data_IF_004261020475
#
_entry.id   IF_004261020475
#
_cell.length_a   1.000
_cell.length_b   1.000
_cell.length_c   1.000
_cell.angle_alpha   90.00
_cell.angle_beta   90.00
_cell.angle_gamma   90.00
#
_symmetry.space_group_name_H-M   'P 1'
#
loop_
_entity.id
_entity.type
_entity.pdbx_description
1 polymer ?
#
# COMPACT_ATOMS: atom_id res chain seq x y z
N UNK A 1 3.00 27.25 1.49
CA UNK A 1 4.08 27.26 0.57
C UNK A 1 5.21 28.33 1.00
N UNK A 2 4.74 29.54 1.36
CA UNK A 2 5.95 30.64 1.05
C UNK A 2 6.75 30.11 2.18
N UNK A 3 6.02 29.93 3.35
CA UNK A 3 7.02 29.17 4.89
C UNK A 3 8.16 28.48 4.01
N UNK A 4 7.72 27.71 3.07
CA UNK A 4 8.75 26.26 2.97
C UNK A 4 9.58 27.04 1.98
N UNK A 5 9.37 27.68 1.32
CA UNK A 5 10.46 28.76 0.28
C UNK A 5 11.67 29.61 1.35
N UNK A 6 10.62 30.66 2.13
CA UNK A 6 12.01 31.18 3.36
C UNK A 6 12.26 30.49 3.74
N UNK A 7 11.89 29.20 4.25
CA UNK A 7 12.82 28.52 4.82
C UNK A 7 14.28 28.49 3.98
N UNK A 8 13.93 27.85 2.81
CA UNK A 8 14.84 27.24 1.97
C UNK A 8 16.27 28.36 1.53
N UNK A 9 15.64 29.54 1.11
CA UNK A 9 16.57 30.50 1.42
C UNK A 9 17.38 30.80 2.24
N UNK A 10 16.81 30.80 3.61
CA UNK A 10 17.32 31.28 4.85
C UNK A 10 18.26 29.94 4.87
N UNK A 11 18.39 28.53 4.55
CA UNK A 11 19.58 27.49 4.48
C UNK A 11 20.26 27.81 2.96
N UNK A 12 19.88 28.74 2.11
CA UNK A 12 21.10 29.01 0.76
C UNK A 12 20.36 28.02 -0.33
N UNK A 13 19.23 27.95 -0.04
CA UNK A 13 19.00 27.14 -1.51
C UNK A 13 18.03 27.92 -2.53
N UNK A 14 18.25 27.44 -3.60
CA UNK A 14 17.00 28.19 -4.69
C UNK A 14 15.89 28.27 -4.32
N UNK A 15 15.15 27.02 -3.71
CA UNK A 15 14.00 26.59 -3.96
C UNK A 15 13.90 25.11 -2.70
N UNK A 16 12.65 25.50 -2.19
CA UNK A 16 12.37 23.91 -1.48
C UNK A 16 12.81 23.22 -1.96
N UNK A 17 12.49 22.16 -3.29
CA UNK A 17 12.62 21.54 -3.92
C UNK A 17 14.06 21.24 -4.04
N UNK A 18 15.01 22.21 -4.31
CA UNK A 18 16.12 21.73 -4.29
C UNK A 18 16.96 21.36 -2.43
N UNK A 19 16.31 22.37 -1.77
CA UNK A 19 16.83 21.97 -0.24
C UNK A 19 16.45 20.37 -0.10
N UNK A 20 14.86 19.80 -0.21
CA UNK A 20 14.56 18.36 -0.05
C UNK A 20 15.38 17.65 -0.45
N UNK A 21 15.75 17.64 -2.18
CA UNK A 21 15.73 16.97 -2.80
C UNK A 21 17.76 16.43 -2.61
N UNK A 22 18.19 17.17 -2.10
CA UNK A 22 20.22 17.15 -2.13
C UNK A 22 20.08 15.92 -1.29
N UNK A 23 19.75 15.38 0.22
CA UNK A 23 20.00 14.14 0.47
C UNK A 23 19.71 12.89 -0.18
N UNK A 24 18.47 13.31 -1.13
CA UNK A 24 17.49 11.81 -1.56
C UNK A 24 18.56 11.25 -2.93
N UNK A 25 17.66 10.59 -2.88
CA UNK A 25 18.43 9.85 -4.54
C UNK A 25 18.87 10.38 -5.84
N UNK A 26 17.88 11.50 -5.90
CA UNK A 26 17.45 12.22 -7.32
C UNK A 26 18.68 13.58 -7.12
N UNK A 27 18.73 13.67 -5.89
CA UNK A 27 19.85 14.86 -5.70
C UNK A 27 19.13 16.15 -5.74
N UNK A 28 18.54 16.95 -7.21
CA UNK A 28 18.50 17.63 -7.57
C UNK A 28 17.02 18.03 -8.57
N UNK A 29 16.33 18.90 -8.41
CA UNK A 29 14.99 19.29 -9.15
C UNK A 29 14.98 18.55 -10.67
N UNK A 30 16.01 18.56 -11.31
CA UNK A 30 16.31 18.79 -12.87
C UNK A 30 16.24 17.14 -12.77
N UNK A 31 17.38 16.41 -12.00
CA UNK A 31 17.25 14.64 -12.39
C UNK A 31 15.69 14.66 -12.17
N UNK A 32 14.36 15.03 -11.56
CA UNK A 32 13.60 14.34 -10.99
C UNK A 32 12.44 14.51 -12.22
N UNK A 33 12.86 16.06 -13.29
CA UNK A 33 11.83 16.35 -14.21
C UNK A 33 12.60 15.54 -14.89
N UNK A 34 13.77 15.05 -14.96
CA UNK A 34 14.46 14.09 -16.53
C UNK A 34 13.45 12.94 -16.70
N UNK A 35 13.71 12.39 -15.73
CA UNK A 35 13.29 10.84 -14.90
C UNK A 35 11.55 10.88 -15.64
N UNK A 36 10.75 12.01 -15.00
CA UNK A 36 9.22 12.17 -14.83
C UNK A 36 9.24 12.63 -16.59
N UNK A 37 10.14 13.00 -17.48
CA UNK A 37 9.36 13.24 -18.87
C UNK A 37 10.15 12.35 -19.52
N UNK A 38 10.92 11.14 -19.41
CA UNK A 38 10.67 10.30 -19.85
C UNK A 38 9.77 9.15 -20.18
N UNK A 39 9.11 9.35 -18.75
CA UNK A 39 8.11 8.65 -18.76
C UNK A 39 6.68 9.17 -18.86
N UNK A 40 6.84 10.33 -18.93
CA UNK A 40 5.83 10.76 -19.34
C UNK A 40 4.84 11.17 -21.12
N UNK A 41 6.11 11.05 -21.71
CA UNK A 41 5.63 11.27 -23.52
C UNK A 41 5.64 9.24 -23.27
N UNK A 42 5.78 8.26 -23.24
CA UNK A 42 5.19 6.79 -23.64
C UNK A 42 3.88 6.82 -22.84
N UNK A 43 3.78 7.15 -21.96
CA UNK A 43 2.89 6.75 -21.01
C UNK A 43 1.69 7.27 -21.15
N UNK A 44 1.49 8.89 -21.70
CA UNK A 44 0.61 9.58 -22.76
C UNK A 44 0.04 8.88 -24.01
N UNK A 45 0.91 8.44 -24.32
CA UNK A 45 1.07 8.12 -26.15
C UNK A 45 0.26 6.50 -25.45
N UNK A 46 0.62 6.06 -24.66
CA UNK A 46 -0.41 4.68 -24.28
C UNK A 46 -1.75 4.55 -23.87
N UNK A 47 -1.61 5.76 -22.70
CA UNK A 47 -3.04 5.87 -22.78
C UNK A 47 -3.89 6.88 -23.11
N UNK A 48 -3.73 6.92 -24.51
CA UNK A 48 -4.25 7.51 -25.78
C UNK A 48 -4.81 6.05 -26.47
N UNK A 49 -3.84 5.11 -27.05
CA UNK A 49 -4.22 4.13 -27.16
C UNK A 49 -5.53 3.15 -26.86
N UNK A 50 -4.98 3.18 -25.34
CA UNK A 50 -5.28 2.70 -24.23
C UNK A 50 -7.73 3.00 -24.35
N UNK A 51 -7.59 4.42 -24.06
CA UNK A 51 -8.56 5.09 -24.49
C UNK A 51 -9.45 5.50 -25.64
N UNK A 52 -9.12 4.58 -26.96
CA UNK A 52 -9.03 4.46 -28.11
C UNK A 52 -10.08 2.76 -27.96
N UNK A 53 -9.28 2.17 -27.72
CA UNK A 53 -9.68 0.76 -27.33
C UNK A 53 -10.86 0.71 -26.51
N UNK A 54 -11.42 1.34 -25.60
CA UNK A 54 -12.37 1.86 -24.20
C UNK A 54 -13.25 2.43 -25.05
N UNK A 55 -13.37 3.21 -26.19
CA UNK A 55 -14.11 4.23 -27.02
C UNK A 55 -14.74 2.91 -28.16
N UNK A 56 -14.19 2.22 -28.26
CA UNK A 56 -14.34 1.36 -29.43
C UNK A 56 -15.88 0.59 -28.20
N UNK A 57 -15.07 -0.36 -27.31
CA UNK A 57 -15.99 -1.02 -26.83
C UNK A 57 -17.22 -0.41 -26.33
N UNK A 58 -17.73 1.01 -26.66
CA UNK A 58 -18.50 1.69 -26.03
C UNK A 58 -19.28 1.87 -26.53
N UNK A 59 -19.02 2.23 -27.87
CA UNK A 59 -19.58 2.43 -29.20
C UNK A 59 -20.42 0.84 -29.58
N UNK A 60 -19.53 -0.32 -29.65
CA UNK A 60 -20.40 -1.54 -29.52
C UNK A 60 -21.73 -1.58 -28.79
N UNK A 61 -21.63 -1.21 -27.98
CA UNK A 61 -22.63 -0.88 -26.91
C UNK A 61 -23.90 -0.02 -27.00
N UNK A 62 -23.64 0.80 -28.27
CA UNK A 62 -24.31 1.96 -28.27
C UNK A 62 -24.72 3.51 -28.25
N UNK A 63 -23.18 3.23 -26.87
CA UNK A 63 -23.14 4.23 -26.89
C UNK A 63 -21.84 5.45 -27.62
N UNK A 64 -22.74 6.70 -28.25
CA UNK A 64 -21.82 7.29 -28.65
C UNK A 64 -21.90 8.58 -28.23
N UNK A 65 -20.44 8.79 -27.83
CA UNK A 65 -19.71 10.07 -26.78
C UNK A 65 -18.54 9.82 -26.96
N UNK A 66 -17.76 10.67 -26.42
CA UNK A 66 -16.37 10.56 -25.85
C UNK A 66 -16.07 9.82 -24.79
N UNK A 67 -14.93 9.20 -24.32
CA UNK A 67 -14.63 8.48 -22.82
C UNK A 67 -14.56 9.10 -22.05
N UNK A 68 -15.63 9.47 -21.42
CA UNK A 68 -15.33 9.79 -19.91
C UNK A 68 -14.87 9.65 -18.64
N UNK A 69 -13.84 10.82 -17.25
CA UNK A 69 -13.02 9.63 -16.76
C UNK A 69 -13.80 8.45 -15.44
N UNK A 70 -15.27 8.74 -15.82
CA UNK A 70 -16.46 7.81 -14.98
C UNK A 70 -16.75 6.39 -15.63
N UNK A 71 -16.43 6.62 -16.95
CA UNK A 71 -16.87 5.35 -18.01
C UNK A 71 -15.33 4.47 -17.79
N UNK A 72 -14.30 5.17 -17.72
CA UNK A 72 -12.61 4.50 -17.70
C UNK A 72 -12.87 3.19 -17.26
N UNK A 73 -13.16 3.00 -16.12
CA UNK A 73 -12.97 1.64 -15.18
C UNK A 73 -14.03 0.59 -15.62
N UNK A 74 -14.90 1.02 -15.94
CA UNK A 74 -16.50 0.29 -16.32
C UNK A 74 -15.88 -0.49 -17.62
N UNK A 75 -15.02 0.02 -18.43
CA UNK A 75 -14.67 -0.29 -20.23
C UNK A 75 -13.39 -0.97 -19.75
N UNK A 76 -12.65 -0.66 -18.59
CA UNK A 76 -11.20 -1.05 -18.76
C UNK A 76 -11.70 -2.26 -17.97
N UNK A 77 -12.79 -2.72 -16.89
CA UNK A 77 -12.59 -4.49 -16.65
C UNK A 77 -13.62 -5.06 -17.40
N UNK A 78 -14.66 -4.35 -18.36
CA UNK A 78 -15.16 -4.95 -19.69
C UNK A 78 -13.97 -6.00 -20.17
N UNK A 79 -13.05 -4.71 -20.57
CA UNK A 79 -11.86 -5.65 -21.32
C UNK A 79 -11.21 -6.38 -20.78
N UNK A 80 -11.03 -6.47 -19.67
CA UNK A 80 -10.12 -7.30 -18.67
C UNK A 80 -10.55 -8.51 -18.64
N UNK A 81 -11.93 -8.57 -18.86
CA UNK A 81 -12.79 -10.22 -18.29
C UNK A 81 -12.63 -10.50 -20.19
N UNK A 82 -12.87 -10.03 -21.25
CA UNK A 82 -12.64 -10.34 -22.34
C UNK A 82 -11.80 -11.08 -23.04
N UNK A 83 -10.23 -9.94 -22.74
CA UNK A 83 -9.03 -10.67 -22.57
C UNK A 83 -8.28 -11.38 -22.36
N UNK A 84 -8.74 -11.90 -20.67
CA UNK A 84 -8.17 -12.84 -19.92
C UNK A 84 -9.04 -13.58 -19.30
N UNK A 85 -10.30 -13.58 -19.48
CA UNK A 85 -11.16 -14.37 -18.79
C UNK A 85 -11.23 -14.65 -17.09
N UNK A 86 -10.83 -13.38 -16.61
CA UNK A 86 -10.60 -13.62 -15.01
C UNK A 86 -11.48 -12.69 -14.50
N UNK A 87 -12.62 -13.19 -14.00
CA UNK A 87 -13.64 -12.60 -12.74
C UNK A 87 -12.93 -12.56 -11.30
N UNK A 88 -12.84 -11.52 -10.79
CA UNK A 88 -12.75 -10.94 -9.56
C UNK A 88 -13.22 -11.52 -8.49
N UNK A 89 -15.11 -11.49 -8.92
CA UNK A 89 -15.69 -12.04 -7.84
C UNK A 89 -15.21 -13.67 -7.60
N UNK A 90 -14.88 -14.51 -8.74
CA UNK A 90 -14.19 -16.07 -8.54
C UNK A 90 -13.30 -15.89 -7.30
N UNK A 91 -12.42 -14.92 -7.36
CA UNK A 91 -11.25 -15.22 -7.10
C UNK A 91 -11.35 -14.66 -4.77
N UNK A 92 -12.23 -14.06 -4.56
CA UNK A 92 -12.87 -13.65 -3.21
C UNK A 92 -12.92 -14.76 -2.27
N UNK A 93 -13.66 -15.94 -2.75
CA UNK A 93 -13.63 -16.72 -1.59
C UNK A 93 -12.53 -17.28 -1.02
N UNK A 94 -10.96 -17.42 -2.19
CA UNK A 94 -9.94 -18.03 -1.83
C UNK A 94 -8.91 -17.08 -1.05
N UNK A 95 -9.38 -15.78 -0.99
CA UNK A 95 -8.55 -14.75 -0.75
C UNK A 95 -9.51 -14.00 0.76
N UNK A 96 -10.07 -14.79 1.39
CA UNK A 96 -10.86 -14.78 2.60
C UNK A 96 -9.48 -14.14 3.77
N UNK A 97 -9.81 -13.07 4.77
CA UNK A 97 -8.77 -12.83 5.53
C UNK A 97 -8.40 -13.82 6.62
N UNK A 98 -9.00 -14.76 7.32
CA UNK A 98 -8.63 -15.85 7.94
C UNK A 98 -7.90 -16.59 7.14
N UNK A 99 -7.90 -17.09 6.20
CA UNK A 99 -7.23 -17.54 4.83
C UNK A 99 -6.12 -17.16 4.91
N UNK A 100 -5.68 -15.82 4.68
CA UNK A 100 -4.61 -15.30 4.08
C UNK A 100 -3.91 -15.26 5.71
N UNK A 101 -4.40 -15.08 7.03
CA UNK A 101 -3.71 -14.72 8.36
C UNK A 101 -3.17 -16.27 8.41
N UNK A 102 -3.71 -17.30 8.08
CA UNK A 102 -3.17 -18.64 8.43
C UNK A 102 -1.72 -19.00 7.19
N UNK A 103 -2.27 -18.47 6.11
CA UNK A 103 -1.59 -18.04 4.90
C UNK A 103 0.31 -17.39 5.64
N UNK A 104 -0.21 -16.27 5.32
CA UNK A 104 1.28 -15.28 5.84
C UNK A 104 1.66 -15.84 7.46
N UNK A 105 1.07 -16.60 8.79
CA UNK A 105 1.45 -16.72 9.72
C UNK A 105 2.15 -18.66 9.26
N UNK A 106 1.75 -19.57 8.44
CA UNK A 106 2.35 -20.36 7.83
C UNK A 106 4.09 -20.38 7.25
N UNK A 107 3.86 -19.34 6.47
CA UNK A 107 4.89 -18.53 5.40
C UNK A 107 5.79 -17.93 6.56
N UNK A 108 5.49 -17.39 7.64
CA UNK A 108 6.58 -16.76 8.36
C UNK A 108 7.12 -17.92 9.13
N UNK A 109 6.31 -19.21 9.81
CA UNK A 109 6.77 -20.44 10.35
C UNK A 109 7.87 -21.51 9.61
N UNK A 110 7.06 -21.28 8.24
CA UNK A 110 8.30 -22.23 7.49
C UNK A 110 9.87 -21.44 7.22
N UNK A 111 9.83 -20.02 6.80
CA UNK A 111 10.94 -19.43 6.45
C UNK A 111 11.92 -19.26 7.67
N UNK A 112 11.40 -18.77 9.07
CA UNK A 112 11.89 -18.20 10.38
C UNK A 112 11.51 -18.71 11.20
N UNK A 113 10.75 -20.00 11.66
CA UNK A 113 10.25 -21.05 12.79
C UNK A 113 9.72 -20.24 13.54
N UNK A 114 8.60 -19.30 13.19
CA UNK A 114 7.99 -18.52 13.94
C UNK A 114 6.39 -18.95 14.40
N UNK A 115 5.83 -19.28 14.94
CA UNK A 115 4.65 -19.63 15.89
C UNK A 115 3.85 -18.37 16.28
N UNK A 116 2.24 -18.59 15.63
CA UNK A 116 1.58 -17.61 15.98
C UNK A 116 0.30 -18.14 17.05
N UNK A 117 0.64 -17.48 18.07
CA UNK A 117 -0.77 -18.12 19.21
C UNK A 117 -1.96 -16.93 19.66
N UNK A 118 -2.82 -17.02 19.72
CA UNK A 118 -4.10 -15.80 20.38
C UNK A 118 -3.92 -15.69 21.66
N UNK A 119 -3.86 -14.53 21.56
CA UNK A 119 -2.92 -13.88 22.99
C UNK A 119 -4.86 -12.35 23.49
N UNK A 120 -4.91 -13.58 24.18
CA UNK A 120 -6.18 -12.66 24.56
C UNK A 120 -5.94 -11.52 25.50
N UNK A 121 -6.23 -10.13 25.31
CA UNK A 121 -5.24 -9.01 25.64
C UNK A 121 -6.75 -7.79 25.43
N UNK A 122 -6.90 -7.30 26.39
CA UNK A 122 -7.83 -5.97 25.80
C UNK A 122 -6.55 -4.98 24.96
N UNK A 123 -7.21 -4.39 23.71
CA UNK A 123 -6.85 -3.93 23.01
C UNK A 123 -7.87 -2.36 22.99
N UNK A 124 -7.45 -1.61 21.82
CA UNK A 124 -7.96 -0.05 21.35
C UNK A 124 -9.21 -0.56 21.22
N UNK A 125 -9.51 -1.18 19.97
CA UNK A 125 -10.65 -1.81 19.37
C UNK A 125 -10.71 -3.29 19.13
N UNK A 126 -12.17 -3.51 19.36
CA UNK A 126 -13.15 -5.08 19.57
C UNK A 126 -12.57 -5.67 18.46
N UNK A 127 -11.97 -4.87 17.29
CA UNK A 127 -11.99 -5.79 15.92
C UNK A 127 -10.18 -5.73 15.54
N UNK A 128 -9.36 -5.57 16.66
CA UNK A 128 -8.38 -5.56 16.22
C UNK A 128 -8.03 -7.12 17.37
N UNK A 129 -7.04 -7.70 17.16
CA UNK A 129 -6.55 -9.27 17.34
C UNK A 129 -5.08 -9.30 17.64
N UNK A 130 -5.44 -9.92 18.80
CA UNK A 130 -3.27 -9.99 18.94
C UNK A 130 -3.14 -11.45 18.90
N UNK A 131 -1.60 -11.71 18.94
CA UNK A 131 -1.04 -12.83 18.82
C UNK A 131 0.44 -12.97 19.47
N UNK A 132 0.31 -13.84 20.44
CA UNK A 132 1.77 -14.25 21.02
C UNK A 132 2.50 -15.06 19.65
N UNK A 133 3.99 -14.09 19.47
CA UNK A 133 4.66 -14.60 18.38
C UNK A 133 6.05 -15.44 19.26
N UNK A 134 6.30 -16.82 18.84
CA UNK A 134 7.04 -17.72 19.64
C UNK A 134 7.97 -18.29 18.62
N UNK A 135 9.23 -18.62 19.28
CA UNK A 135 9.91 -19.54 18.32
C UNK A 135 11.05 -19.92 19.32
N UNK A 136 10.58 -21.52 18.47
CA UNK A 136 11.63 -22.32 19.77
C UNK A 136 11.02 -22.48 21.04
N UNK A 137 9.59 -22.51 21.06
CA UNK A 137 9.19 -21.89 22.91
C UNK A 137 9.32 -20.82 23.49
N UNK A 138 10.33 -19.78 22.72
CA UNK A 138 10.25 -18.54 23.68
C UNK A 138 9.99 -17.32 22.62
N UNK A 139 9.14 -16.84 23.48
CA UNK A 139 8.49 -15.24 23.62
C UNK A 139 9.36 -14.49 22.71
N UNK A 140 9.12 -14.09 21.58
CA UNK A 140 9.86 -13.03 20.57
C UNK A 140 9.25 -11.84 20.29
N UNK A 141 7.93 -12.01 20.12
CA UNK A 141 6.86 -10.82 20.22
C UNK A 141 5.55 -10.63 20.58
N UNK A 142 5.14 -9.42 20.31
CA UNK A 142 3.48 -9.34 20.37
C UNK A 142 2.82 -9.12 18.79
N UNK A 143 2.22 -9.76 18.26
CA UNK A 143 1.49 -9.05 17.36
C UNK A 143 0.38 -8.91 17.53
N UNK A 144 -0.41 -7.40 16.47
CA UNK A 144 -1.56 -7.14 16.62
C UNK A 144 -1.61 -6.78 15.23
N UNK A 145 -2.84 -7.56 14.81
CA UNK A 145 -3.52 -7.04 13.84
C UNK A 145 -5.09 -6.28 14.12
N UNK A 146 -4.79 -5.46 12.94
CA UNK A 146 -6.15 -4.45 13.01
C UNK A 146 -6.88 -3.87 11.83
N UNK A 147 -7.88 -4.91 11.02
CA UNK A 147 -7.95 -5.30 9.45
C UNK A 147 -8.86 -4.40 8.78
N UNK A 148 -9.84 -4.09 9.49
CA UNK A 148 -11.37 -3.47 9.24
C UNK A 148 -11.23 -1.69 9.23
N UNK A 149 -11.61 -1.08 7.82
CA UNK A 149 -12.24 -0.03 7.91
C UNK A 149 -13.09 0.89 8.79
N UNK A 150 -12.61 1.92 9.57
CA UNK A 150 -13.80 2.35 10.40
C UNK A 150 -13.45 4.48 10.63
N UNK A 151 -14.04 4.87 10.71
CA UNK A 151 -13.91 6.39 10.50
C UNK A 151 -12.74 7.05 11.20
N UNK A 152 -12.43 6.43 12.50
CA UNK A 152 -11.06 6.84 12.99
C UNK A 152 -10.03 6.28 11.79
N UNK A 153 -9.84 5.52 10.88
CA UNK A 153 -8.76 5.26 10.26
C UNK A 153 -8.33 6.53 9.03
N UNK A 154 -7.23 6.45 8.62
CA UNK A 154 -6.83 6.83 7.62
C UNK A 154 -7.20 5.29 6.31
N UNK A 155 -6.88 5.67 5.25
CA UNK A 155 -6.82 5.04 3.88
C UNK A 155 -5.80 3.85 3.83
N UNK A 156 -5.37 3.37 2.97
CA UNK A 156 -3.92 2.61 3.07
C UNK A 156 -4.02 1.06 4.61
N UNK A 157 -3.13 0.61 4.14
CA UNK A 157 -1.87 -0.52 4.61
C UNK A 157 -0.85 -0.16 5.44
N UNK A 158 -0.13 -0.18 6.99
CA UNK A 158 1.25 -0.09 7.19
C UNK A 158 0.99 -1.03 8.32
N UNK A 159 2.36 -0.61 9.04
CA UNK A 159 2.67 -2.36 9.69
C UNK A 159 3.76 -1.23 10.41
N UNK A 160 3.53 -1.02 11.88
CA UNK A 160 4.46 -0.04 12.57
C UNK A 160 4.73 -1.23 13.91
N UNK A 161 5.76 -0.38 14.70
CA UNK A 161 6.31 -1.10 15.91
C UNK A 161 5.12 0.37 17.34
N UNK A 162 4.63 -0.46 17.67
CA UNK A 162 4.19 0.35 18.79
C UNK A 162 4.88 0.39 19.74
N UNK A 163 6.06 -0.55 20.09
CA UNK A 163 6.93 -0.90 21.04
C UNK A 163 8.45 -1.52 20.18
N UNK A 164 9.43 -0.72 20.03
CA UNK A 164 10.45 -1.03 19.17
C UNK A 164 11.39 -2.27 20.32
N UNK A 165 11.77 -3.40 19.53
CA UNK A 165 13.04 -4.18 19.78
C UNK A 165 14.19 -3.27 20.42
N UNK A 166 14.82 -3.63 21.40
CA UNK A 166 16.42 -2.84 22.00
C UNK A 166 17.16 -4.03 22.71
N UNK A 167 18.13 -3.99 22.72
CA UNK A 167 18.77 -4.54 23.97
C UNK A 167 19.79 -3.37 24.98
N UNK A 168 19.68 -2.16 24.32
CA UNK A 168 20.68 -1.66 25.28
C UNK A 168 19.50 -0.91 26.92
N UNK A 169 20.25 -1.54 27.85
CA UNK A 169 19.60 -0.99 28.91
C UNK A 169 18.70 -2.32 29.60
N UNK A 170 18.64 -3.73 28.85
CA UNK A 170 17.41 -4.91 29.13
C UNK A 170 16.91 -5.28 27.99
N UNK A 171 16.95 -6.82 27.73
CA UNK A 171 15.76 -7.45 26.50
C UNK A 171 14.50 -6.36 26.40
N UNK A 172 14.24 -5.76 25.89
CA UNK A 172 12.68 -5.68 25.25
C UNK A 172 12.22 -6.12 23.91
N UNK A 173 11.40 -6.92 24.02
CA UNK A 173 10.64 -7.57 22.73
C UNK A 173 9.41 -6.92 22.19
N UNK A 174 10.07 -6.62 21.63
CA UNK A 174 8.77 -5.46 20.72
C UNK A 174 7.00 -5.63 20.14
N UNK A 175 6.43 -4.93 20.06
CA UNK A 175 4.95 -4.95 19.94
C UNK A 175 5.21 -4.09 18.89
N UNK A 176 4.23 -4.98 17.54
CA UNK A 176 4.40 -4.93 16.26
C UNK A 176 2.75 -4.75 15.71
N UNK A 177 1.81 -4.06 15.43
CA UNK A 177 0.81 -3.36 14.92
C UNK A 177 0.76 -3.64 13.04
N UNK A 178 0.17 -4.65 12.76
CA UNK A 178 -0.75 -4.37 10.88
C UNK A 178 -1.84 -3.97 10.92
N UNK A 179 -2.30 -2.80 10.51
CA UNK A 179 -3.10 -2.15 9.91
C UNK A 179 -3.16 -1.90 9.17
N UNK A 180 -4.76 -2.47 8.47
CA UNK A 180 -5.62 -2.65 6.95
C UNK A 180 -6.84 -1.58 6.98
N UNK A 181 -7.13 -1.83 6.07
CA UNK A 181 -8.78 -1.27 5.84
C UNK A 181 -9.62 -1.58 4.83
N UNK A 182 -9.92 -3.03 5.29
CA UNK A 182 -10.77 -3.98 4.36
C UNK A 182 -12.32 -3.98 4.34
#
# INVERSE_FOLDING_TARGET
LALREERARLLGYASFAAYKLEPEMAGNPQAVRDLLMQVWAPARARAGADAEVLESRMRAEGINGALEPWDWRYYAEARRKAEHDLDEAALKPYLSLEAMLEAAFGVAGRLFGLQFRPLDLALYHPDARAWEVTRGGRHMAVFIGDYFARASKRSGAWCSAMRSQRKLGGEVRPVVVNVCNF
#
